data_IF_561829532201
#
_entry.id   IF_561829532201
#
_cell.length_a   1.000
_cell.length_b   1.000
_cell.length_c   1.000
_cell.angle_alpha   90.00
_cell.angle_beta   90.00
_cell.angle_gamma   90.00
#
_symmetry.space_group_name_H-M   'P 1'
#
loop_
_entity.id
_entity.type
_entity.pdbx_description
1 polymer ?
#
# COMPACT_ATOMS: atom_id res chain seq x y z
N UNK A 1 -0.15 18.45 12.14
CA UNK A 1 0.24 16.93 11.98
C UNK A 1 0.87 17.16 13.92
N UNK A 2 0.59 15.68 14.93
CA UNK A 2 1.07 15.40 15.58
C UNK A 2 2.81 14.26 15.46
N UNK A 3 4.26 14.98 15.95
CA UNK A 3 5.03 14.33 15.72
C UNK A 3 5.82 13.39 17.11
N UNK A 4 5.43 12.16 16.58
CA UNK A 4 6.16 11.11 17.77
C UNK A 4 7.53 11.02 17.22
N UNK A 5 8.38 10.74 18.34
CA UNK A 5 9.72 10.07 18.16
C UNK A 5 9.28 8.20 18.94
N UNK A 6 9.39 7.41 18.13
CA UNK A 6 9.05 5.93 18.84
C UNK A 6 9.67 5.22 17.94
N UNK A 7 10.15 3.67 18.81
CA UNK A 7 11.11 2.70 18.51
C UNK A 7 10.21 1.77 17.86
N UNK A 8 10.69 1.78 16.80
CA UNK A 8 9.90 0.63 15.51
C UNK A 8 10.15 -0.58 15.57
N UNK A 9 9.85 -1.47 16.10
CA UNK A 9 9.82 -2.88 16.34
C UNK A 9 9.95 -3.58 15.11
N UNK A 10 9.90 -2.96 14.23
CA UNK A 10 10.07 -3.80 12.53
C UNK A 10 11.98 -3.82 12.47
N UNK A 11 12.08 -1.70 12.54
CA UNK A 11 13.75 -1.99 12.20
C UNK A 11 14.21 -1.20 13.24
N UNK A 12 13.69 -1.34 14.48
CA UNK A 12 14.99 -1.35 15.62
C UNK A 12 15.76 0.05 15.29
N UNK A 13 14.61 1.28 15.53
CA UNK A 13 15.03 2.43 15.02
C UNK A 13 14.31 3.35 15.93
N UNK A 14 14.63 4.71 16.54
CA UNK A 14 13.58 5.56 16.43
C UNK A 14 13.35 6.33 15.80
N UNK A 15 12.42 6.45 15.29
CA UNK A 15 11.55 6.61 13.85
C UNK A 15 10.89 7.82 14.27
N UNK A 16 10.49 9.04 13.09
CA UNK A 16 9.56 9.84 13.49
C UNK A 16 8.10 9.48 13.20
N UNK A 17 7.26 9.44 13.92
CA UNK A 17 5.74 9.10 13.64
C UNK A 17 5.03 10.32 13.26
N UNK A 18 4.43 10.61 12.26
CA UNK A 18 3.58 12.11 11.97
C UNK A 18 2.22 11.32 11.74
N UNK A 19 0.80 11.85 12.46
CA UNK A 19 -0.24 11.66 12.43
C UNK A 19 -1.47 13.07 12.39
N UNK A 20 -2.34 12.79 11.34
CA UNK A 20 -3.35 13.76 11.52
C UNK A 20 -3.20 14.97 10.82
N UNK A 21 -3.93 15.62 10.56
CA UNK A 21 -3.86 17.03 9.41
C UNK A 21 -2.83 17.73 9.46
N UNK A 22 -2.08 18.02 8.36
CA UNK A 22 -1.30 18.96 7.71
C UNK A 22 -1.22 20.67 8.44
N UNK A 23 -1.04 21.28 8.90
CA UNK A 23 -1.53 22.70 9.31
C UNK A 23 0.13 23.13 9.59
N UNK A 24 -0.02 24.50 9.62
CA UNK A 24 1.01 25.40 10.01
C UNK A 24 1.86 25.11 11.24
N UNK A 25 3.14 25.43 11.21
CA UNK A 25 3.60 24.97 12.18
C UNK A 25 4.13 23.50 12.63
N UNK A 26 3.74 22.56 11.20
CA UNK A 26 4.18 21.53 11.54
C UNK A 26 5.62 21.16 10.89
N UNK A 27 6.40 21.90 10.47
CA UNK A 27 7.93 21.93 9.74
C UNK A 27 8.96 22.11 11.08
N UNK A 28 8.30 23.03 12.09
CA UNK A 28 9.18 23.12 13.20
C UNK A 28 8.77 22.23 14.34
N UNK A 29 7.48 21.55 14.23
CA UNK A 29 7.39 20.44 14.91
C UNK A 29 8.47 18.76 14.14
N UNK A 30 8.08 18.80 13.05
CA UNK A 30 8.81 17.85 12.33
C UNK A 30 10.58 18.01 12.73
N UNK A 31 11.28 18.98 12.24
CA UNK A 31 12.39 19.63 12.08
C UNK A 31 12.72 19.24 13.84
N UNK A 32 11.96 19.34 15.10
CA UNK A 32 11.95 18.90 16.55
C UNK A 32 12.30 17.45 16.67
N UNK A 33 11.15 16.80 16.55
CA UNK A 33 11.05 15.10 16.03
C UNK A 33 12.28 14.64 15.33
N UNK A 34 12.76 15.06 14.32
CA UNK A 34 13.79 14.49 13.72
C UNK A 34 15.57 14.90 13.98
N UNK A 35 15.59 15.57 14.88
CA UNK A 35 16.74 15.87 15.62
C UNK A 35 16.68 14.16 17.21
N UNK A 36 15.44 14.05 17.26
CA UNK A 36 15.67 12.93 18.14
C UNK A 36 15.55 11.64 17.68
N UNK A 37 15.33 11.80 16.01
CA UNK A 37 14.85 10.36 15.96
C UNK A 37 16.59 9.40 15.35
N UNK A 38 16.70 8.82 14.93
CA UNK A 38 17.62 7.77 14.63
C UNK A 38 18.04 8.24 13.22
N UNK A 39 18.77 7.74 12.45
CA UNK A 39 19.00 7.40 11.28
C UNK A 39 18.90 6.00 10.65
N UNK A 40 18.89 5.88 9.67
CA UNK A 40 18.72 4.45 8.97
C UNK A 40 20.40 4.30 8.23
N UNK A 41 20.77 2.89 7.62
CA UNK A 41 21.69 2.76 7.00
C UNK A 41 22.08 3.73 5.76
N UNK A 42 21.08 4.28 5.27
CA UNK A 42 21.29 5.36 3.99
C UNK A 42 21.27 6.83 4.98
N UNK A 43 21.63 6.96 5.71
CA UNK A 43 21.49 7.88 7.00
C UNK A 43 20.19 8.94 6.79
N UNK A 44 19.16 8.14 6.67
CA UNK A 44 18.01 8.91 6.70
C UNK A 44 17.07 8.75 7.55
N UNK A 45 16.32 10.01 8.20
CA UNK A 45 15.64 10.44 9.13
C UNK A 45 14.30 9.31 8.62
N UNK A 46 14.10 8.55 9.44
CA UNK A 46 12.63 7.59 9.25
C UNK A 46 11.60 8.38 9.20
N UNK A 47 10.72 8.74 8.50
CA UNK A 47 9.56 9.48 8.71
C UNK A 47 7.58 8.54 8.64
N UNK A 48 7.64 7.75 9.01
CA UNK A 48 6.40 7.13 8.84
C UNK A 48 4.84 8.57 8.91
N UNK A 49 4.16 7.64 7.72
CA UNK A 49 2.86 8.87 7.44
C UNK A 49 1.95 8.22 7.66
N UNK A 50 0.63 8.77 8.25
CA UNK A 50 -0.71 8.83 8.66
C UNK A 50 -1.78 9.52 8.70
N UNK A 51 -1.67 10.35 7.42
CA UNK A 51 -2.20 11.75 7.50
C UNK A 51 -3.50 11.64 6.41
N UNK A 52 -4.68 12.19 6.79
CA UNK A 52 -5.50 12.59 5.26
C UNK A 52 -5.28 13.86 4.71
N UNK A 53 -4.13 14.43 5.00
CA UNK A 53 -3.39 15.65 4.07
C UNK A 53 -3.95 16.82 4.91
N UNK A 54 -3.83 17.72 4.31
CA UNK A 54 -4.23 19.29 5.25
C UNK A 54 -4.09 20.23 4.17
N UNK A 55 -3.20 21.70 4.64
CA UNK A 55 -2.66 22.76 4.03
C UNK A 55 -1.52 22.65 3.49
N UNK A 56 -1.59 22.75 1.95
CA UNK A 56 -0.40 22.37 0.91
C UNK A 56 0.75 23.08 1.36
N UNK A 57 0.66 25.10 1.30
CA UNK A 57 1.67 25.54 1.86
C UNK A 57 2.15 25.11 3.19
N UNK A 58 1.68 24.55 4.16
CA UNK A 58 2.08 23.84 5.60
C UNK A 58 2.77 22.45 4.92
N UNK A 59 2.31 21.66 4.03
CA UNK A 59 3.16 20.56 3.66
C UNK A 59 4.24 21.03 2.85
N UNK A 60 4.50 22.29 2.06
CA UNK A 60 5.74 22.47 1.59
C UNK A 60 6.99 23.17 2.58
N UNK A 61 6.45 23.93 3.73
CA UNK A 61 7.45 24.09 4.80
C UNK A 61 8.06 22.78 5.32
N UNK A 62 6.81 21.59 5.48
CA UNK A 62 7.66 20.41 5.81
C UNK A 62 8.27 19.75 5.31
N UNK A 63 8.33 19.98 3.86
CA UNK A 63 9.20 19.84 3.07
C UNK A 63 10.45 20.15 2.96
N UNK A 64 10.62 21.51 3.14
CA UNK A 64 11.97 21.89 3.00
C UNK A 64 12.35 21.71 4.65
N UNK A 65 11.95 21.57 5.52
CA UNK A 65 12.53 20.88 6.50
C UNK A 65 13.05 19.45 6.41
N UNK A 66 12.24 18.87 5.46
CA UNK A 66 12.77 17.11 5.19
C UNK A 66 13.71 17.19 4.70
N UNK A 67 14.04 18.21 3.54
CA UNK A 67 14.59 18.37 2.74
C UNK A 67 16.97 18.56 3.18
N UNK A 68 16.46 19.28 4.29
CA UNK A 68 17.50 19.65 5.01
C UNK A 68 17.90 18.81 6.03
N UNK A 69 17.32 17.49 6.50
CA UNK A 69 17.63 16.28 7.20
C UNK A 69 17.70 14.75 6.40
N UNK A 70 17.67 15.14 5.21
CA UNK A 70 17.18 13.79 4.15
C UNK A 70 16.65 12.44 4.77
N UNK A 71 15.37 12.16 4.33
CA UNK A 71 14.15 11.56 4.67
C UNK A 71 13.59 10.79 3.89
N UNK A 72 13.64 9.40 4.57
CA UNK A 72 12.83 8.57 4.06
C UNK A 72 11.02 8.15 4.40
N UNK A 73 10.35 8.72 3.67
CA UNK A 73 9.35 8.74 4.57
C UNK A 73 8.35 7.12 3.69
N UNK A 74 7.97 6.41 4.99
CA UNK A 74 7.14 5.51 4.49
C UNK A 74 5.56 5.81 4.94
N UNK A 75 4.72 4.53 4.45
CA UNK A 75 3.36 3.88 4.50
C UNK A 75 3.62 3.19 5.63
N UNK A 76 3.04 3.13 6.73
CA UNK A 76 3.09 1.75 7.54
C UNK A 76 2.16 1.00 6.90
N UNK A 77 2.09 -0.17 7.72
CA UNK A 77 0.85 -1.34 7.59
C UNK A 77 -0.39 -0.91 7.98
N UNK A 78 -1.55 -0.80 7.19
CA UNK A 78 -2.82 -0.51 7.50
C UNK A 78 -3.26 1.57 7.44
N UNK A 79 -1.81 2.06 7.73
CA UNK A 79 -1.76 3.87 7.88
C UNK A 79 -2.63 3.97 6.25
N UNK A 80 -2.94 5.21 6.31
CA UNK A 80 -3.32 5.92 5.38
C UNK A 80 -2.73 7.43 5.18
N UNK A 81 -2.53 7.53 3.90
CA UNK A 81 -1.47 9.11 3.52
C UNK A 81 -2.13 9.58 2.07
N UNK A 82 -3.00 10.33 2.77
CA UNK A 82 -3.90 11.14 1.69
C UNK A 82 -3.48 12.40 0.74
N UNK A 83 -4.26 12.87 0.03
CA UNK A 83 -3.72 14.46 -0.37
C UNK A 83 -2.37 14.85 -0.60
N UNK A 84 -2.23 15.98 0.38
CA UNK A 84 -0.85 16.58 0.30
C UNK A 84 0.26 15.77 1.18
N UNK A 85 -0.84 14.78 1.89
CA UNK A 85 0.06 13.40 2.71
C UNK A 85 1.10 13.20 1.52
N UNK A 86 -0.21 12.18 0.56
CA UNK A 86 0.66 11.57 -0.59
C UNK A 86 1.65 12.31 -1.47
N UNK A 87 0.65 13.13 -2.19
CA UNK A 87 1.27 14.60 -3.38
C UNK A 87 2.34 15.06 -2.97
N UNK A 88 2.23 15.31 -1.66
CA UNK A 88 3.40 16.00 -1.06
C UNK A 88 4.73 15.53 -0.27
N UNK A 89 4.01 14.88 1.01
CA UNK A 89 5.20 14.91 1.86
C UNK A 89 5.67 13.18 1.71
N UNK A 90 4.74 12.21 1.05
CA UNK A 90 5.28 10.95 0.66
C UNK A 90 6.25 10.88 -0.64
N UNK A 91 5.82 11.87 -1.33
CA UNK A 91 6.50 11.82 -2.66
C UNK A 91 7.81 12.79 -2.68
N UNK A 92 8.27 13.41 -1.60
CA UNK A 92 9.21 14.28 -1.02
C UNK A 92 10.33 13.36 -0.49
N UNK A 93 9.98 11.85 0.41
CA UNK A 93 11.28 11.07 0.64
C UNK A 93 11.95 11.34 -0.32
N UNK A 94 13.57 11.10 0.11
CA UNK A 94 14.76 10.73 -0.82
C UNK A 94 14.91 9.17 -0.86
N UNK A 95 13.92 8.18 0.09
CA UNK A 95 13.91 6.72 -0.18
C UNK A 95 11.84 6.67 0.29
N UNK A 96 11.55 6.17 -0.78
CA UNK A 96 9.40 6.25 -0.70
C UNK A 96 9.04 4.71 -0.36
N UNK A 97 8.44 4.27 0.28
CA UNK A 97 7.45 2.88 0.60
C UNK A 97 6.46 3.09 0.90
N UNK A 98 5.66 2.25 0.55
CA UNK A 98 4.48 1.31 1.20
C UNK A 98 4.94 0.44 1.47
N UNK A 99 4.32 -0.06 3.11
CA UNK A 99 4.93 -0.81 3.42
C UNK A 99 3.29 -1.61 4.11
N UNK A 100 3.59 -2.87 3.92
CA UNK A 100 2.16 -3.92 4.04
C UNK A 100 0.87 -3.31 3.05
N UNK A 101 -0.42 -3.49 3.79
CA UNK A 101 -1.43 -2.91 3.50
C UNK A 101 -1.70 -1.33 3.52
N UNK A 102 -0.74 -0.18 3.90
CA UNK A 102 -0.83 0.87 3.43
C UNK A 102 -1.65 1.77 2.33
N UNK A 103 -2.07 2.47 2.23
CA UNK A 103 -2.71 3.14 1.27
C UNK A 103 -1.92 4.65 1.34
N UNK A 104 -1.85 5.04 -0.32
CA UNK A 104 -1.91 6.37 -0.50
C UNK A 104 -3.18 6.65 -1.47
N UNK A 105 -3.62 8.08 -0.70
CA UNK A 105 -4.87 8.75 -1.55
C UNK A 105 -4.44 10.10 -2.22
N UNK A 106 -5.38 9.69 -3.67
CA UNK A 106 -4.92 11.01 -4.71
C UNK A 106 -5.83 11.34 -5.08
N UNK A 107 -6.34 12.55 -4.97
CA UNK A 107 -7.44 13.57 -6.03
C UNK A 107 -6.67 14.87 -6.44
N UNK A 108 -7.81 15.12 -6.82
CA UNK A 108 -7.37 17.26 -7.39
C UNK A 108 -7.75 18.07 -6.40
N UNK A 109 -6.32 18.86 -6.25
CA UNK A 109 -6.66 19.94 -5.27
C UNK A 109 -7.79 20.81 -5.73
N UNK A 110 -8.53 21.12 -4.66
CA UNK A 110 -9.31 22.32 -4.70
C UNK A 110 -9.32 23.13 -3.95
N UNK A 111 -10.29 24.55 -4.22
CA UNK A 111 -10.07 25.69 -3.55
C UNK A 111 -12.00 25.82 -3.15
N UNK A 112 -12.01 26.35 -1.90
CA UNK A 112 -13.16 26.63 -1.54
C UNK A 112 -13.76 28.17 -1.88
N UNK A 113 -14.73 27.97 -3.19
CA UNK A 113 -14.98 29.54 -3.45
C UNK A 113 -16.69 29.28 -2.94
N UNK A 114 -17.22 30.34 -2.95
CA UNK A 114 -18.99 30.74 -2.62
C UNK A 114 -19.88 29.48 -3.35
N UNK A 115 -19.58 29.10 -4.15
CA UNK A 115 -20.67 28.17 -5.23
C UNK A 115 -19.83 26.97 -4.49
N UNK A 116 -19.14 26.31 -4.09
CA UNK A 116 -18.56 25.05 -3.74
C UNK A 116 -17.26 24.89 -3.43
N UNK A 117 -16.60 23.18 -3.74
CA UNK A 117 -15.05 23.31 -4.32
C UNK A 117 -14.87 23.10 -5.80
N UNK A 118 -14.10 24.25 -5.84
CA UNK A 118 -14.02 24.13 -7.84
C UNK A 118 -12.09 23.92 -7.48
N UNK A 119 -11.89 22.78 -8.68
CA UNK A 119 -10.20 22.46 -8.92
C UNK A 119 -9.68 23.97 -9.07
N UNK A 120 -8.32 23.85 -8.13
CA UNK A 120 -7.25 24.75 -8.20
C UNK A 120 -6.03 23.86 -9.09
N UNK A 121 -6.03 24.94 -10.59
CA UNK A 121 -4.95 24.23 -11.46
C UNK A 121 -3.84 24.45 -10.92
N UNK A 122 -3.64 25.98 -10.07
CA UNK A 122 -2.19 26.02 -10.11
C UNK A 122 -1.39 25.45 -8.89
N UNK A 123 -2.88 25.00 -8.13
CA UNK A 123 -2.40 23.52 -6.69
C UNK A 123 -1.37 22.97 -7.48
N UNK A 124 -2.58 21.91 -8.39
CA UNK A 124 -2.39 20.89 -8.87
C UNK A 124 -1.06 20.91 -9.98
N UNK A 125 -0.49 21.55 -10.25
CA UNK A 125 0.72 22.39 -11.37
C UNK A 125 1.83 22.42 -10.19
N UNK A 126 1.87 23.60 -8.74
CA UNK A 126 3.06 23.32 -7.75
C UNK A 126 3.08 21.39 -7.52
N UNK A 127 2.16 21.06 -6.95
CA UNK A 127 2.27 19.65 -6.27
C UNK A 127 2.82 18.90 -7.61
N UNK A 128 2.60 18.57 -8.95
CA UNK A 128 3.04 18.13 -9.68
C UNK A 128 4.46 18.48 -10.28
N UNK A 129 4.82 19.87 -9.91
CA UNK A 129 6.55 19.94 -10.48
C UNK A 129 7.05 19.82 -9.21
N UNK A 130 6.76 19.80 -8.02
CA UNK A 130 7.45 18.66 -6.80
C UNK A 130 7.66 17.62 -7.26
N UNK A 131 6.59 16.62 -7.57
CA UNK A 131 7.11 15.49 -7.59
C UNK A 131 7.65 14.83 -8.67
N UNK A 132 7.34 16.11 -9.65
CA UNK A 132 8.39 15.68 -10.78
C UNK A 132 10.60 15.54 -10.56
N UNK A 133 10.34 17.04 -9.31
CA UNK A 133 11.84 17.06 -9.23
C UNK A 133 12.34 15.94 -9.00
N UNK A 134 11.42 15.63 -7.92
CA UNK A 134 11.72 14.38 -7.24
C UNK A 134 11.73 12.52 -7.76
N UNK A 135 11.43 12.91 -9.20
CA UNK A 135 11.72 11.95 -9.80
C UNK A 135 10.39 10.77 -10.55
N UNK A 136 9.23 11.75 -10.00
CA UNK A 136 8.18 10.90 -10.26
C UNK A 136 7.68 11.26 -11.58
N UNK A 137 7.36 10.11 -12.42
CA UNK A 137 7.03 11.17 -13.53
C UNK A 137 5.44 11.69 -13.77
N UNK A 138 5.55 12.27 -15.24
CA UNK A 138 4.33 13.21 -15.37
C UNK A 138 3.14 12.25 -15.79
N UNK A 139 3.23 11.13 -16.49
CA UNK A 139 2.62 10.22 -16.24
C UNK A 139 1.93 9.78 -14.99
N UNK A 140 2.66 9.12 -14.15
CA UNK A 140 2.14 9.01 -12.97
C UNK A 140 1.40 9.81 -11.96
N UNK A 141 1.70 11.67 -11.90
CA UNK A 141 0.85 12.18 -11.38
C UNK A 141 -0.32 12.76 -12.63
N UNK A 142 -0.20 12.59 -13.67
CA UNK A 142 -1.65 12.35 -14.49
C UNK A 142 -2.76 10.72 -14.29
N UNK A 143 -2.34 10.28 -13.81
CA UNK A 143 -2.77 9.06 -13.77
C UNK A 143 -3.91 9.25 -12.98
N UNK A 144 -3.56 9.76 -11.70
CA UNK A 144 -5.16 9.70 -11.05
C UNK A 144 -5.87 11.24 -10.75
N UNK A 145 -4.89 11.87 -10.81
CA UNK A 145 -5.24 13.45 -10.71
C UNK A 145 -6.14 13.77 -11.49
N UNK A 146 -6.33 13.72 -12.83
CA UNK A 146 -7.05 13.83 -14.11
C UNK A 146 -8.53 13.15 -13.52
N UNK A 147 -8.43 11.86 -13.32
CA UNK A 147 -9.48 10.81 -13.49
C UNK A 147 -10.37 10.92 -12.41
N UNK A 148 -9.92 11.28 -11.23
CA UNK A 148 -10.72 11.35 -9.95
C UNK A 148 -10.90 13.21 -9.72
N UNK A 149 -12.20 14.04 -9.38
CA UNK A 149 -12.21 15.10 -9.06
C UNK A 149 -11.77 15.35 -7.68
N UNK A 150 -12.15 16.70 -7.10
CA UNK A 150 -12.72 17.00 -6.24
C UNK A 150 -13.26 16.62 -4.91
N UNK A 151 -14.15 15.57 -5.26
CA UNK A 151 -15.14 14.91 -4.61
C UNK A 151 -14.41 13.11 -4.31
N UNK A 152 -13.91 12.61 -5.02
CA UNK A 152 -13.39 11.25 -5.43
C UNK A 152 -11.78 10.89 -4.42
N UNK A 153 -11.41 10.33 -4.14
CA UNK A 153 -10.11 9.31 -4.07
C UNK A 153 -9.60 8.67 -4.54
N UNK A 154 -8.60 9.05 -5.53
CA UNK A 154 -7.73 7.05 -5.95
C UNK A 154 -7.04 6.42 -4.50
N UNK A 155 -7.90 5.67 -3.98
CA UNK A 155 -7.07 4.44 -3.38
C UNK A 155 -6.04 3.97 -3.70
N UNK A 156 -4.32 3.82 -3.76
CA UNK A 156 -3.71 2.72 -4.31
C UNK A 156 -3.02 2.17 -3.25
N UNK A 157 -2.72 1.07 -3.11
CA UNK A 157 -1.88 0.19 -2.82
C UNK A 157 -0.13 0.46 -3.00
N UNK A 158 0.34 -0.39 -2.26
CA UNK A 158 2.08 -0.50 -2.87
C UNK A 158 2.19 -0.92 -3.99
N UNK A 159 1.18 -2.21 -4.70
CA UNK A 159 1.62 -2.88 -6.07
C UNK A 159 1.21 -1.69 -6.77
N UNK A 160 0.04 -0.73 -6.75
CA UNK A 160 -0.17 0.08 -7.73
C UNK A 160 0.85 1.17 -8.12
N UNK A 161 1.04 1.77 -6.71
CA UNK A 161 1.51 2.70 -6.05
C UNK A 161 3.17 2.57 -6.79
N UNK A 162 3.91 1.43 -6.71
CA UNK A 162 5.28 1.02 -7.30
C UNK A 162 5.66 0.43 -8.59
N UNK A 163 4.44 -0.40 -9.18
CA UNK A 163 4.87 -1.17 -10.23
C UNK A 163 3.85 0.42 -11.04
N UNK A 164 2.54 0.80 -11.34
CA UNK A 164 1.94 1.67 -12.09
C UNK A 164 2.77 3.14 -12.08
N UNK A 165 2.80 3.61 -11.26
CA UNK A 165 3.71 4.81 -10.83
C UNK A 165 4.78 4.88 -10.69
N UNK A 166 5.66 5.02 -11.97
CA UNK A 166 6.55 5.41 -12.59
C UNK A 166 7.55 6.12 -11.43
N UNK A 167 8.53 5.88 -10.63
CA UNK A 167 9.30 6.71 -9.77
C UNK A 167 8.59 7.10 -8.62
N UNK A 168 7.66 6.82 -8.25
CA UNK A 168 7.11 7.48 -7.18
C UNK A 168 7.30 6.39 -5.75
N UNK A 169 7.58 4.80 -6.09
CA UNK A 169 8.10 4.31 -5.16
C UNK A 169 9.76 4.12 -5.35
N UNK A 170 10.54 4.45 -4.25
CA UNK A 170 11.82 4.60 -4.90
C UNK A 170 12.11 3.62 -3.24
N UNK A 171 12.00 2.47 -2.87
CA UNK A 171 12.34 1.42 -2.15
C UNK A 171 13.96 1.72 -1.54
N UNK A 172 14.44 1.60 -0.36
CA UNK A 172 15.60 1.31 0.52
C UNK A 172 15.62 0.43 1.30
N UNK A 173 17.35 0.27 1.76
CA UNK A 173 17.31 -0.76 2.59
C UNK A 173 16.42 -1.07 4.06
N UNK A 174 16.06 -0.14 4.25
CA UNK A 174 14.72 -0.11 5.40
C UNK A 174 13.37 -0.86 5.22
N UNK A 175 13.44 -0.98 4.09
CA UNK A 175 12.19 -1.76 3.53
C UNK A 175 12.28 -3.49 3.21
N UNK A 176 13.90 -3.83 2.78
CA UNK A 176 13.96 -4.77 2.94
C UNK A 176 14.29 -5.44 4.36
N UNK A 177 14.47 -4.57 5.48
CA UNK A 177 14.70 -4.99 6.92
C UNK A 177 13.12 -5.35 7.48
N UNK A 178 12.39 -4.02 6.84
CA UNK A 178 10.41 -4.52 7.25
C UNK A 178 10.26 -5.65 6.51
N UNK A 179 10.83 -5.43 5.57
CA UNK A 179 10.08 -7.30 5.21
C UNK A 179 10.71 -8.80 5.51
N UNK A 180 12.07 -8.10 5.94
CA UNK A 180 12.30 -9.86 6.27
C UNK A 180 11.61 -9.67 7.88
N UNK A 181 11.44 -8.51 8.76
CA UNK A 181 10.87 -9.10 10.24
C UNK A 181 9.40 -9.15 9.99
N UNK A 182 8.72 -8.61 9.08
CA UNK A 182 6.73 -8.44 8.88
C UNK A 182 6.62 -10.21 7.64
N UNK A 183 7.55 -10.64 7.05
CA UNK A 183 7.32 -11.63 6.90
C UNK A 183 7.27 -12.68 8.21
N UNK A 184 5.92 -13.37 8.08
CA UNK A 184 5.54 -13.80 9.37
C UNK A 184 6.32 -14.97 9.73
N UNK A 185 6.12 -15.25 11.41
CA UNK A 185 6.78 -16.71 11.28
C UNK A 185 5.95 -17.72 10.15
N UNK A 186 5.46 -17.44 9.78
CA UNK A 186 4.39 -18.45 9.67
C UNK A 186 4.80 -18.57 7.94
N UNK A 187 5.73 -17.49 7.10
CA UNK A 187 6.03 -17.69 5.95
C UNK A 187 7.58 -18.36 5.87
N UNK A 188 8.32 -18.54 7.03
CA UNK A 188 9.70 -19.44 7.61
C UNK A 188 8.41 -20.97 7.34
N UNK A 189 7.39 -21.05 7.66
CA UNK A 189 6.48 -22.52 8.32
C UNK A 189 6.24 -22.93 6.88
N UNK A 190 5.94 -21.97 5.72
CA UNK A 190 5.14 -21.89 4.47
C UNK A 190 6.14 -22.71 3.79
N UNK A 191 7.90 -22.41 3.46
CA UNK A 191 8.54 -23.07 3.26
C UNK A 191 8.87 -24.21 3.13
N UNK A 192 8.55 -24.98 4.23
CA UNK A 192 8.42 -26.05 4.69
C UNK A 192 7.35 -27.09 4.20
N UNK A 193 6.23 -26.87 3.29
CA UNK A 193 5.34 -27.28 2.50
C UNK A 193 5.80 -27.88 1.26
N UNK A 194 5.35 -28.92 1.26
CA UNK A 194 5.94 -30.21 0.25
C UNK A 194 5.81 -29.56 -1.98
N UNK A 195 4.85 -28.55 -1.50
CA UNK A 195 3.96 -27.79 -2.79
C UNK A 195 4.79 -26.45 -3.15
N UNK A 196 4.78 -26.32 -4.14
CA UNK A 196 5.33 -25.03 -4.26
C UNK A 196 3.94 -23.89 -4.58
N UNK A 197 3.06 -24.39 -4.76
CA UNK A 197 1.54 -23.48 -4.60
C UNK A 197 1.11 -23.91 -3.47
N UNK A 198 1.22 -24.38 -2.55
CA UNK A 198 1.08 -24.43 -0.94
C UNK A 198 1.36 -23.49 -0.60
N UNK A 199 2.96 -23.71 -0.76
CA UNK A 199 3.86 -22.17 -0.24
C UNK A 199 3.48 -21.30 -0.62
N UNK A 200 3.38 -20.62 -1.99
CA UNK A 200 2.46 -19.51 -2.53
C UNK A 200 1.23 -19.25 -1.46
N UNK A 201 0.01 -20.19 -1.51
CA UNK A 201 -1.19 -20.20 -1.22
C UNK A 201 -0.55 -19.65 0.52
N UNK A 202 0.22 -20.09 1.56
CA UNK A 202 0.24 -19.91 2.72
C UNK A 202 0.79 -18.67 2.69
N UNK A 203 1.81 -18.09 1.82
CA UNK A 203 2.93 -17.47 1.97
C UNK A 203 2.04 -16.08 1.82
N UNK A 204 0.64 -16.15 0.98
CA UNK A 204 -0.01 -14.85 0.50
C UNK A 204 -0.74 -14.42 0.97
N UNK A 205 -1.42 -13.36 1.77
CA UNK A 205 -2.50 -13.37 2.68
C UNK A 205 -4.09 -12.98 1.61
N UNK A 206 -4.06 -12.88 0.32
CA UNK A 206 -4.82 -12.64 -0.47
C UNK A 206 -5.37 -14.15 -1.18
N UNK A 207 -4.24 -14.98 -1.32
CA UNK A 207 -4.37 -16.51 -1.68
C UNK A 207 -5.24 -17.54 -0.34
N UNK A 208 -4.29 -17.02 0.73
CA UNK A 208 -5.24 -17.97 2.06
C UNK A 208 -6.20 -17.91 1.83
N UNK A 209 -6.92 -16.33 1.80
CA UNK A 209 -8.20 -15.78 1.68
C UNK A 209 -8.82 -16.48 1.18
N UNK A 210 -8.83 -16.78 -0.42
CA UNK A 210 -9.49 -17.00 -1.64
C UNK A 210 -9.51 -18.64 -1.17
N UNK A 211 -8.23 -19.35 -0.72
CA UNK A 211 -8.96 -20.64 -0.54
C UNK A 211 -9.53 -21.06 0.29
N UNK A 212 -9.52 -20.06 1.57
CA UNK A 212 -10.49 -20.25 2.50
C UNK A 212 -12.11 -20.26 2.13
N UNK A 213 -12.16 -19.11 1.11
CA UNK A 213 -13.09 -18.90 0.34
C UNK A 213 -13.79 -19.95 -0.68
N UNK A 214 -12.92 -20.71 -0.65
CA UNK A 214 -13.56 -22.05 -1.55
C UNK A 214 -13.58 -23.06 -0.74
N UNK A 215 -12.87 -23.62 0.03
CA UNK A 215 -13.50 -24.41 1.03
C UNK A 215 -14.24 -24.16 1.80
N UNK A 216 -14.71 -23.52 2.52
CA UNK A 216 -16.13 -23.15 2.67
C UNK A 216 -17.09 -22.78 2.48
N UNK A 217 -17.50 -22.39 0.47
CA UNK A 217 -18.21 -23.17 -0.40
C UNK A 217 -18.64 -24.35 -0.72
N UNK A 218 -17.65 -25.34 -1.28
CA UNK A 218 -17.21 -26.31 -1.61
C UNK A 218 -17.79 -27.33 -0.42
N UNK A 219 -17.38 -26.89 1.10
CA UNK A 219 -17.96 -27.77 2.37
C UNK A 219 -20.06 -27.52 2.02
N UNK A 220 -20.10 -25.75 2.04
CA UNK A 220 -21.49 -26.00 1.35
C UNK A 220 -22.09 -27.27 0.58
N UNK A 221 -21.87 -27.22 -0.63
CA UNK A 221 -22.14 -27.79 -1.91
C UNK A 221 -21.71 -29.20 -1.46
N UNK A 222 -20.98 -29.76 -0.98
CA UNK A 222 -20.58 -30.88 -0.16
C UNK A 222 -22.12 -31.47 0.70
N UNK A 223 -22.61 -30.77 1.64
CA UNK A 223 -23.86 -30.71 2.05
C UNK A 223 -25.18 -31.10 1.54
N UNK A 224 -25.08 -30.08 0.22
CA UNK A 224 -26.56 -29.82 -0.33
C UNK A 224 -26.39 -30.96 -1.37
N UNK A 225 -25.34 -31.33 -2.67
CA UNK A 225 -25.29 -31.94 -3.52
C UNK A 225 -25.86 -33.67 -3.18
N UNK A 226 -26.83 -33.40 -4.29
CA UNK A 226 -27.10 -34.97 -4.74
C UNK A 226 -26.26 -35.57 -5.09
N UNK A 227 -25.37 -35.47 -5.60
CA UNK A 227 -23.97 -36.20 -6.56
C UNK A 227 -22.59 -35.96 -6.01
N UNK A 228 -22.38 -36.00 -4.65
CA UNK A 228 -21.32 -35.58 -3.79
C UNK A 228 -19.71 -36.56 -4.35
N UNK A 229 -20.44 -37.95 -4.89
CA UNK A 229 -19.11 -38.52 -5.66
C UNK A 229 -18.51 -37.80 -7.10
N UNK A 230 -19.31 -37.70 -7.38
CA UNK A 230 -18.68 -36.20 -9.10
C UNK A 230 -18.28 -34.73 -8.21
N UNK A 231 -18.97 -34.66 -7.38
CA UNK A 231 -18.65 -33.14 -6.77
C UNK A 231 -17.23 -33.70 -5.89
N UNK A 232 -16.97 -34.68 -5.40
CA UNK A 232 -15.52 -34.46 -5.24
C UNK A 232 -14.68 -35.20 -6.27
N UNK A 233 -14.89 -35.70 -7.26
CA UNK A 233 -13.51 -36.14 -8.28
C UNK A 233 -13.48 -34.63 -9.06
N UNK A 234 -14.40 -33.67 -9.64
CA UNK A 234 -14.31 -32.44 -9.98
C UNK A 234 -13.29 -32.06 -9.60
N UNK A 235 -13.61 -31.35 -8.11
CA UNK A 235 -12.99 -30.81 -7.14
C UNK A 235 -11.58 -31.43 -7.39
N UNK A 236 -11.24 -32.78 -7.29
CA UNK A 236 -10.01 -33.25 -7.31
C UNK A 236 -8.85 -32.88 -8.34
N UNK A 237 -9.64 -33.37 -9.88
CA UNK A 237 -9.60 -32.64 -11.24
C UNK A 237 -9.03 -31.64 -11.09
N UNK A 238 -9.98 -30.44 -10.50
CA UNK A 238 -9.37 -28.99 -10.58
C UNK A 238 -8.18 -28.65 -9.74
N UNK A 239 -7.88 -29.71 -8.72
CA UNK A 239 -6.58 -29.48 -7.82
C UNK A 239 -5.71 -30.08 -8.60
N UNK A 240 -5.68 -31.10 -9.32
CA UNK A 240 -4.15 -31.63 -9.85
C UNK A 240 -4.23 -30.78 -11.04
N UNK A 241 -4.98 -30.14 -12.32
CA UNK A 241 -5.52 -29.73 -13.76
C UNK A 241 -5.18 -28.48 -13.90
N UNK A 242 -5.79 -28.17 -12.67
CA UNK A 242 -5.68 -26.18 -12.48
C UNK A 242 -4.98 -25.35 -11.42
N UNK A 243 -5.28 -25.73 -10.45
CA UNK A 243 -4.78 -25.29 -8.89
C UNK A 243 -2.90 -25.43 -9.07
N UNK A 244 -2.33 -26.91 -9.37
CA UNK A 244 -1.30 -27.28 -9.41
C UNK A 244 -0.32 -27.50 -10.43
N UNK A 245 -1.47 -26.83 -11.30
CA UNK A 245 -0.60 -26.64 -12.99
C UNK A 245 -0.20 -25.04 -13.20
N UNK A 246 -0.55 -24.18 -11.98
CA UNK A 246 0.14 -23.15 -11.55
C UNK A 246 1.68 -22.21 -10.91
N UNK A 247 2.03 -22.01 -11.53
CA UNK A 247 3.38 -21.54 -11.10
C UNK A 247 4.00 -20.11 -10.42
N UNK A 248 2.57 -19.36 -10.69
CA UNK A 248 2.18 -18.05 -10.19
C UNK A 248 0.94 -17.42 -9.14
N UNK A 249 0.98 -16.69 -8.71
CA UNK A 249 -0.22 -15.77 -8.02
C UNK A 249 -1.59 -15.63 -8.57
N UNK A 250 -0.91 -14.95 -9.99
CA UNK A 250 -2.19 -14.43 -10.42
C UNK A 250 -2.82 -15.50 -11.28
N UNK A 251 -2.27 -16.51 -11.52
CA UNK A 251 -2.44 -17.82 -12.10
C UNK A 251 -3.57 -18.34 -11.15
N UNK A 252 -3.12 -19.10 -9.89
CA UNK A 252 -3.63 -19.35 -8.57
C UNK A 252 -5.27 -18.49 -8.60
N UNK A 253 -5.16 -16.93 -8.33
CA UNK A 253 -6.28 -16.65 -8.13
C UNK A 253 -7.26 -16.39 -9.21
N UNK A 254 -6.69 -16.71 -10.71
CA UNK A 254 -7.53 -17.03 -11.78
C UNK A 254 -8.54 -17.83 -11.13
N UNK A 255 -7.47 -19.15 -11.25
CA UNK A 255 -7.92 -20.78 -11.16
C UNK A 255 -8.73 -20.99 -10.31
N UNK A 256 -8.48 -19.82 -8.99
CA UNK A 256 -9.64 -20.22 -7.63
C UNK A 256 -10.99 -19.28 -8.23
N UNK A 257 -10.92 -18.34 -8.49
CA UNK A 257 -12.12 -17.09 -8.99
C UNK A 257 -13.03 -17.87 -10.01
N UNK A 258 -12.63 -18.99 -11.05
CA UNK A 258 -13.02 -19.92 -12.03
C UNK A 258 -13.80 -21.14 -11.05
N UNK A 259 -12.85 -21.47 -10.55
CA UNK A 259 -13.81 -22.63 -9.68
C UNK A 259 -15.15 -22.21 -8.66
N UNK A 260 -14.97 -21.19 -7.92
CA UNK A 260 -15.50 -20.35 -7.05
C UNK A 260 -16.55 -20.41 -7.64
N UNK A 261 -16.92 -19.77 -9.19
CA UNK A 261 -17.71 -18.98 -10.11
C UNK A 261 -18.45 -20.42 -10.99
N UNK A 262 -17.80 -21.46 -10.68
CA UNK A 262 -18.32 -22.79 -10.92
C UNK A 262 -19.42 -23.04 -10.28
N UNK A 263 -18.77 -23.41 -8.74
CA UNK A 263 -19.51 -24.38 -7.67
C UNK A 263 -20.51 -23.06 -7.40
N UNK A 264 -20.57 -21.74 -7.60
CA UNK A 264 -22.11 -20.70 -7.47
C UNK A 264 -23.30 -21.51 -8.58
N UNK A 265 -22.75 -21.87 -9.19
CA UNK A 265 -23.64 -22.20 -10.94
C UNK A 265 -24.67 -23.71 -10.40
N UNK A 266 -23.78 -24.24 -9.51
CA UNK A 266 -24.21 -25.66 -9.75
C UNK A 266 -25.79 -25.74 -8.30
N UNK A 267 -26.36 -26.10 -8.78
CA UNK A 267 -27.48 -26.56 -8.00
C UNK A 267 -27.25 -27.10 -6.63
N UNK A 268 -28.29 -26.52 -5.80
CA UNK A 268 -28.38 -27.39 -4.62
C UNK A 268 -28.33 -28.79 -4.44
#
# INVERSE_FOLDING_TARGET
MDFKVVVSPQVHLRVVMAEGRIQDGDAEKFAAAAKRADRDDEGLVVLFLNSPGGNVEAAFRVVDAMDKVRVYTAVPDHAKCASACASILFASGERRSVMGNGLLGFHSCYRRDAKGYAADSLCNEIIAANAMQRGVSQAAINRFVKRYGAGDMAWVGRDIACKSLQGLCKPGLLETRYQAKAAPAHAADCSKLASVQAQLICADAELTRIDKTLAELYGQKMKTSSNKNRLRADQRTWIRSSRDACTDKDCLLRSYRMRIAELKRMPS
#
